data_IF_293076436693
#
_entry.id   IF_293076436693
#
_cell.length_a   1.000
_cell.length_b   1.000
_cell.length_c   1.000
_cell.angle_alpha   90.00
_cell.angle_beta   90.00
_cell.angle_gamma   90.00
#
_symmetry.space_group_name_H-M   'P 1'
#
loop_
_entity.id
_entity.type
_entity.pdbx_description
1 polymer ?
#
# COMPACT_ATOMS: atom_id res chain seq x y z
N UNK A 1 30.07 15.07 -81.68
CA UNK A 1 31.16 15.71 -81.37
C UNK A 1 30.65 17.03 -81.60
N UNK A 2 30.13 18.28 -80.49
CA UNK A 2 29.73 19.29 -80.22
C UNK A 2 29.63 19.74 -81.26
N UNK A 3 28.11 21.13 -80.73
CA UNK A 3 28.26 22.05 -79.36
C UNK A 3 26.80 22.23 -79.42
N UNK A 4 26.28 21.95 -78.42
CA UNK A 4 25.27 22.95 -78.00
C UNK A 4 25.31 24.14 -76.90
N UNK A 5 25.34 24.84 -77.86
CA UNK A 5 26.32 26.22 -77.38
C UNK A 5 25.23 26.92 -76.44
N UNK A 6 26.18 27.25 -74.96
CA UNK A 6 25.43 27.69 -73.59
C UNK A 6 24.95 29.10 -74.24
N UNK A 7 23.48 28.94 -74.26
CA UNK A 7 22.84 30.47 -74.30
C UNK A 7 23.20 31.85 -73.03
N UNK A 8 23.31 32.77 -73.60
CA UNK A 8 23.87 33.81 -72.46
C UNK A 8 22.62 33.82 -71.88
N UNK A 9 22.83 33.89 -70.89
CA UNK A 9 21.61 33.41 -69.39
C UNK A 9 21.89 35.52 -69.45
N UNK A 10 20.55 35.63 -69.83
CA UNK A 10 20.10 37.05 -70.07
C UNK A 10 19.97 37.87 -68.51
N UNK A 11 20.41 38.76 -68.42
CA UNK A 11 20.51 39.44 -67.08
C UNK A 11 19.24 39.13 -66.37
N UNK A 12 17.87 39.41 -66.91
CA UNK A 12 16.47 39.15 -67.07
C UNK A 12 15.82 37.57 -66.33
N UNK A 13 16.52 36.67 -67.14
CA UNK A 13 17.16 35.45 -65.98
C UNK A 13 17.68 34.91 -64.66
N UNK A 14 18.72 35.50 -64.84
CA UNK A 14 19.32 35.13 -63.23
C UNK A 14 18.49 36.53 -62.43
N UNK A 15 17.43 37.62 -63.08
CA UNK A 15 17.08 38.16 -61.76
C UNK A 15 15.83 37.57 -61.40
N UNK A 16 14.74 36.77 -62.32
CA UNK A 16 13.73 36.00 -62.19
C UNK A 16 13.98 34.96 -60.90
N UNK A 17 15.04 34.05 -61.69
CA UNK A 17 15.60 33.03 -60.49
C UNK A 17 15.65 33.33 -59.26
N UNK A 18 16.47 34.81 -59.26
CA UNK A 18 16.60 35.44 -57.68
C UNK A 18 15.38 35.58 -57.05
N UNK A 19 14.64 36.47 -57.66
CA UNK A 19 13.28 36.51 -57.00
C UNK A 19 12.13 35.34 -56.84
N UNK A 20 12.28 34.12 -57.99
CA UNK A 20 12.00 32.97 -56.98
C UNK A 20 12.68 32.28 -56.46
N UNK A 21 13.89 32.15 -56.06
CA UNK A 21 14.41 31.99 -54.95
C UNK A 21 14.00 33.26 -53.52
N UNK A 22 13.93 33.41 -53.60
CA UNK A 22 14.02 34.82 -52.66
C UNK A 22 12.10 34.74 -52.03
N UNK A 23 11.38 34.42 -52.92
CA UNK A 23 9.80 33.95 -53.27
C UNK A 23 10.13 32.94 -51.72
N UNK A 24 10.05 32.26 -52.40
CA UNK A 24 10.52 30.69 -51.81
C UNK A 24 11.24 30.65 -50.91
N UNK A 25 12.26 31.43 -50.44
CA UNK A 25 12.45 31.82 -48.99
C UNK A 25 12.11 32.36 -47.83
N UNK A 26 11.12 33.30 -48.80
CA UNK A 26 10.08 33.86 -47.61
C UNK A 26 9.04 33.44 -47.34
N UNK A 27 8.58 31.91 -47.79
CA UNK A 27 7.84 31.11 -47.82
C UNK A 27 8.27 30.20 -46.73
N UNK A 28 9.36 29.82 -46.98
CA UNK A 28 10.08 28.83 -46.05
C UNK A 28 10.27 29.29 -44.13
N UNK A 29 10.55 30.56 -44.28
CA UNK A 29 10.79 31.38 -43.20
C UNK A 29 9.54 31.01 -42.63
N UNK A 30 8.39 32.22 -43.24
CA UNK A 30 6.69 32.21 -42.74
C UNK A 30 6.45 30.78 -41.97
N UNK A 31 6.97 29.58 -42.49
CA UNK A 31 6.05 28.52 -41.97
C UNK A 31 7.22 27.87 -41.11
N UNK A 32 8.45 28.45 -40.68
CA UNK A 32 9.33 28.14 -39.77
C UNK A 32 8.99 29.20 -38.74
N UNK A 33 8.62 30.34 -38.56
CA UNK A 33 8.18 31.33 -37.80
C UNK A 33 6.96 30.55 -37.00
N UNK A 34 5.92 30.17 -37.95
CA UNK A 34 4.44 29.61 -37.31
C UNK A 34 4.37 28.51 -36.70
N UNK A 35 5.21 27.59 -37.16
CA UNK A 35 6.20 26.31 -36.20
C UNK A 35 6.85 26.28 -34.82
N UNK A 36 8.00 27.57 -34.89
CA UNK A 36 8.47 28.18 -33.36
C UNK A 36 7.32 28.30 -32.53
N UNK A 37 6.26 29.16 -33.04
CA UNK A 37 5.00 29.76 -32.47
C UNK A 37 4.24 28.45 -32.06
N UNK A 38 4.35 27.50 -32.88
CA UNK A 38 3.25 26.70 -32.12
C UNK A 38 3.99 25.44 -31.25
N UNK A 39 5.25 25.40 -31.47
CA UNK A 39 6.57 24.65 -30.02
C UNK A 39 6.44 25.55 -29.19
N UNK A 40 6.53 26.59 -29.40
CA UNK A 40 6.37 27.53 -28.35
C UNK A 40 5.34 27.52 -26.99
N UNK A 41 4.24 27.87 -27.76
CA UNK A 41 3.08 27.62 -27.47
C UNK A 41 2.38 26.05 -26.24
N UNK A 42 3.31 25.11 -27.13
CA UNK A 42 3.37 23.71 -26.45
C UNK A 42 4.16 23.36 -25.67
N UNK A 43 5.41 23.88 -25.46
CA UNK A 43 5.89 24.25 -24.97
C UNK A 43 5.70 24.66 -23.02
N UNK A 44 4.98 26.09 -23.17
CA UNK A 44 3.95 26.63 -22.44
C UNK A 44 3.18 25.59 -21.61
N UNK A 45 2.50 24.96 -22.05
CA UNK A 45 1.22 24.21 -21.85
C UNK A 45 2.08 22.98 -21.55
N UNK A 46 3.16 22.38 -21.69
CA UNK A 46 3.69 21.12 -20.92
C UNK A 46 4.40 21.62 -19.72
N UNK A 47 5.02 22.96 -19.63
CA UNK A 47 5.41 23.31 -18.51
C UNK A 47 4.39 23.64 -17.17
N UNK A 48 3.01 24.08 -18.04
CA UNK A 48 2.20 24.19 -16.49
C UNK A 48 1.28 23.08 -16.18
N UNK A 49 1.75 21.87 -17.09
CA UNK A 49 1.07 20.72 -16.70
C UNK A 49 2.18 19.87 -16.04
N UNK A 50 3.79 20.27 -16.09
CA UNK A 50 4.48 19.75 -15.28
C UNK A 50 4.21 20.51 -13.84
N UNK A 51 4.48 21.60 -13.98
CA UNK A 51 4.05 22.86 -12.76
C UNK A 51 2.70 21.98 -11.50
N UNK A 52 1.58 21.58 -12.63
CA UNK A 52 0.63 21.38 -11.78
C UNK A 52 0.92 20.16 -11.31
N UNK A 53 1.34 19.05 -11.96
CA UNK A 53 1.25 17.46 -11.49
C UNK A 53 2.58 17.90 -10.35
N UNK A 54 3.40 18.30 -10.21
CA UNK A 54 4.27 18.53 -9.08
C UNK A 54 3.53 18.87 -8.41
N UNK A 55 2.56 20.19 -8.21
CA UNK A 55 1.66 20.41 -7.11
C UNK A 55 1.20 19.20 -6.50
N UNK A 56 0.02 18.37 -7.24
CA UNK A 56 -0.94 17.14 -7.12
C UNK A 56 -0.04 16.29 -6.08
N UNK A 57 0.96 15.69 -7.32
CA UNK A 57 2.01 14.70 -6.05
C UNK A 57 2.35 15.12 -5.27
N UNK A 58 2.66 16.42 -4.78
CA UNK A 58 3.68 17.29 -3.35
C UNK A 58 1.80 16.90 -2.66
N UNK A 59 0.82 17.62 -2.07
CA UNK A 59 0.08 16.94 -2.20
C UNK A 59 -0.36 15.81 -1.67
N UNK A 60 0.08 15.13 -2.97
CA UNK A 60 -0.47 13.26 -2.29
C UNK A 60 0.15 12.69 -1.70
N UNK A 61 1.81 13.04 -1.25
CA UNK A 61 2.46 12.50 -0.29
C UNK A 61 2.70 13.24 0.77
N UNK A 62 1.93 14.43 1.35
CA UNK A 62 1.28 14.96 2.13
C UNK A 62 0.03 14.26 2.81
N UNK A 63 -0.68 13.85 2.27
CA UNK A 63 -2.19 13.11 2.46
C UNK A 63 -1.42 11.59 3.30
N UNK A 64 -0.58 11.03 2.37
CA UNK A 64 -0.24 9.44 2.13
C UNK A 64 0.43 10.08 3.64
N UNK A 65 1.32 10.51 3.67
CA UNK A 65 2.25 10.78 4.52
C UNK A 65 1.16 10.82 6.10
N UNK A 66 0.33 11.56 6.18
CA UNK A 66 -0.35 11.73 7.36
C UNK A 66 -1.49 10.30 7.29
N UNK A 67 -1.90 9.97 6.51
CA UNK A 67 -2.58 8.51 6.62
C UNK A 67 -1.61 7.53 7.19
N UNK A 68 -0.43 7.56 7.04
CA UNK A 68 0.70 6.27 7.28
C UNK A 68 0.89 6.38 8.95
N UNK A 69 0.86 7.86 9.26
CA UNK A 69 1.23 8.74 10.95
C UNK A 69 -0.35 7.50 11.48
N UNK A 70 -1.53 8.22 11.37
CA UNK A 70 -2.60 7.48 11.72
C UNK A 70 -2.56 6.40 12.02
N UNK A 71 -2.34 5.48 10.80
CA UNK A 71 -2.46 4.13 10.72
C UNK A 71 -1.41 3.28 11.68
N UNK A 72 0.18 4.09 11.72
CA UNK A 72 0.76 3.86 13.25
C UNK A 72 0.21 3.74 14.39
N UNK A 73 0.11 4.53 14.52
CA UNK A 73 -0.86 5.28 16.35
C UNK A 73 -2.27 4.37 15.97
N UNK A 74 -2.91 3.98 15.17
CA UNK A 74 -4.24 2.94 15.31
C UNK A 74 -3.38 0.92 15.62
N UNK A 75 -1.87 0.88 14.82
CA UNK A 75 -1.26 -0.02 15.61
C UNK A 75 -0.77 -0.40 16.86
N UNK A 76 -0.05 1.02 17.60
CA UNK A 76 0.14 1.16 18.54
C UNK A 76 -0.71 0.90 19.79
N UNK A 77 -2.75 1.70 19.84
CA UNK A 77 -3.60 1.42 20.36
C UNK A 77 -4.16 -0.33 20.08
N UNK A 78 -3.83 -0.52 18.79
CA UNK A 78 -4.44 -2.03 18.94
C UNK A 78 -3.27 -3.15 19.74
N UNK A 79 -1.89 -2.87 19.92
CA UNK A 79 -0.75 -3.62 20.28
C UNK A 79 -0.93 -3.43 22.03
N UNK A 80 -1.37 -2.51 22.38
CA UNK A 80 -1.48 -1.87 24.02
C UNK A 80 -2.93 -2.80 24.43
N UNK A 81 -3.84 -3.01 23.48
CA UNK A 81 -5.17 -3.09 24.03
C UNK A 81 -4.85 -4.97 23.87
N UNK A 82 -4.17 -5.27 22.79
CA UNK A 82 -3.37 -6.62 22.93
C UNK A 82 -2.87 -6.79 24.29
N UNK A 83 -2.39 -6.35 24.69
CA UNK A 83 -1.14 -6.34 25.49
C UNK A 83 -2.08 -6.72 27.00
N UNK A 84 -3.12 -5.83 27.07
CA UNK A 84 -4.20 -5.37 28.53
C UNK A 84 -5.04 -7.05 28.56
N UNK A 85 -5.64 -7.06 27.27
CA UNK A 85 -6.18 -8.58 26.97
C UNK A 85 -5.80 -9.73 27.57
N UNK A 86 -3.82 -9.65 27.50
CA UNK A 86 -2.95 -11.02 27.56
C UNK A 86 -3.00 -10.84 29.21
N UNK A 87 -3.05 -9.64 29.75
CA UNK A 87 -3.02 -9.68 31.14
C UNK A 87 -4.36 -9.82 31.84
N UNK A 88 -5.21 -9.79 31.22
CA UNK A 88 -6.41 -9.77 31.77
C UNK A 88 -6.35 -11.56 31.71
N UNK A 89 -6.21 -12.02 30.57
CA UNK A 89 -6.13 -13.55 30.42
C UNK A 89 -5.18 -14.21 31.41
N UNK A 90 -4.19 -14.02 31.60
CA UNK A 90 -3.44 -14.45 32.94
C UNK A 90 -4.13 -14.53 34.18
N UNK A 91 -4.70 -13.46 34.59
CA UNK A 91 -5.76 -13.62 36.01
C UNK A 91 -6.93 -14.46 35.52
N UNK A 92 -7.46 -15.13 34.66
CA UNK A 92 -8.55 -15.90 34.79
C UNK A 92 -7.83 -17.23 35.38
N UNK A 93 -8.64 -17.76 36.01
CA UNK A 93 -8.42 -18.82 36.50
C UNK A 93 -8.70 -20.43 35.08
N UNK A 94 -7.30 -20.66 35.09
CA UNK A 94 -7.07 -21.74 34.23
C UNK A 94 -8.51 -23.03 34.67
N UNK A 95 -8.53 -23.87 33.33
CA UNK A 95 -9.27 -24.84 33.41
C UNK A 95 -8.55 -25.50 34.15
N UNK A 96 -7.55 -26.31 34.37
CA UNK A 96 -7.29 -26.83 35.36
C UNK A 96 -7.47 -26.53 37.01
N UNK A 97 -7.09 -25.38 37.35
CA UNK A 97 -7.52 -24.51 38.60
C UNK A 97 -9.24 -24.62 39.36
N UNK A 98 -9.81 -24.41 38.19
CA UNK A 98 -11.11 -24.49 38.47
C UNK A 98 -11.86 -26.05 38.53
N UNK A 99 -10.77 -27.09 37.54
CA UNK A 99 -11.35 -28.82 37.69
C UNK A 99 -10.94 -29.19 39.23
N UNK A 100 -9.74 -28.26 39.48
CA UNK A 100 -8.93 -28.74 41.48
C UNK A 100 -10.26 -27.95 42.17
N UNK A 101 -10.81 -27.13 42.49
CA UNK A 101 -11.34 -27.00 42.89
C UNK A 101 -12.70 -27.21 42.96
N UNK A 102 -13.61 -27.88 41.93
CA UNK A 102 -14.75 -28.61 41.73
C UNK A 102 -13.86 -29.98 42.41
N UNK A 103 -13.22 -30.83 42.27
CA UNK A 103 -13.05 -31.97 43.05
C UNK A 103 -12.58 -32.05 44.38
N UNK A 104 -11.92 -30.49 45.01
CA UNK A 104 -11.61 -30.45 46.36
C UNK A 104 -13.37 -30.36 46.83
N UNK A 105 -14.22 -29.31 46.06
CA UNK A 105 -15.88 -29.28 46.40
C UNK A 105 -16.38 -30.89 46.88
N UNK A 106 -16.08 -31.39 45.27
CA UNK A 106 -16.75 -32.79 45.66
C UNK A 106 -16.39 -33.59 46.65
N UNK A 107 -14.83 -33.18 47.08
CA UNK A 107 -14.57 -34.32 48.27
C UNK A 107 -14.99 -33.89 49.47
N UNK A 108 -15.39 -32.33 49.68
CA UNK A 108 -15.72 -31.69 51.05
C UNK A 108 -17.48 -31.72 51.19
N UNK A 109 -17.95 -32.27 49.77
CA UNK A 109 -19.65 -31.80 49.82
C UNK A 109 -20.43 -33.35 50.85
N UNK A 110 -20.65 -33.27 52.02
CA UNK A 110 -20.89 -33.80 52.71
C UNK A 110 -22.69 -34.55 51.51
N UNK A 111 -23.05 -34.12 51.11
CA UNK A 111 -24.02 -34.94 50.16
C UNK A 111 -23.75 -35.58 49.10
N UNK A 112 -22.07 -35.65 49.04
CA UNK A 112 -21.64 -36.63 47.92
C UNK A 112 -20.88 -37.62 48.64
N UNK A 113 -20.26 -37.02 49.60
CA UNK A 113 -18.60 -37.93 50.63
C UNK A 113 -19.73 -39.16 51.35
N UNK A 114 -19.59 -40.20 51.09
CA UNK A 114 -19.91 -41.04 51.62
C UNK A 114 -18.49 -41.62 52.25
N UNK A 115 -18.10 -40.83 53.33
CA UNK A 115 -17.50 -41.30 54.36
C UNK A 115 -17.90 -42.65 55.23
N UNK A 116 -17.16 -43.38 54.35
CA UNK A 116 -16.91 -44.83 54.74
C UNK A 116 -16.20 -44.93 55.98
N UNK A 117 -16.42 -45.46 57.42
CA UNK A 117 -16.39 -45.75 58.39
C UNK A 117 -14.50 -46.82 58.31
N UNK A 118 -13.80 -46.98 59.28
CA UNK A 118 -12.45 -48.07 59.24
C UNK A 118 -13.16 -49.23 59.03
N UNK A 119 -13.97 -49.83 59.45
CA UNK A 119 -14.86 -51.14 59.67
C UNK A 119 -15.46 -51.69 58.78
N UNK A 120 -15.98 -50.25 57.71
CA UNK A 120 -16.60 -50.66 56.62
C UNK A 120 -15.44 -50.87 54.82
N UNK A 121 -14.49 -49.81 55.57
CA UNK A 121 -13.32 -50.37 54.95
C UNK A 121 -13.11 -51.77 55.06
N UNK A 122 -12.57 -52.86 56.06
CA UNK A 122 -12.29 -53.51 56.36
C UNK A 122 -13.53 -55.01 55.80
N UNK A 123 -14.47 -54.65 56.23
CA UNK A 123 -15.23 -55.29 55.32
C UNK A 123 -15.60 -56.00 54.17
N UNK A 124 -15.51 -54.38 53.20
CA UNK A 124 -15.00 -54.21 51.84
C UNK A 124 -13.66 -54.85 50.94
N UNK A 125 -12.76 -55.05 51.99
CA UNK A 125 -11.78 -55.59 51.64
C UNK A 125 -11.72 -57.06 52.01
N UNK A 126 -11.83 -57.56 53.43
CA UNK A 126 -12.70 -59.35 53.24
C UNK A 126 -13.29 -59.26 52.26
N UNK A 127 -14.50 -59.00 52.25
CA UNK A 127 -15.63 -59.33 50.98
C UNK A 127 -14.53 -59.45 49.74
N UNK A 128 -13.63 -58.70 49.32
CA UNK A 128 -12.96 -59.20 47.78
C UNK A 128 -11.90 -59.62 48.14
N UNK A 129 -11.33 -60.11 48.73
CA UNK A 129 -10.23 -61.18 49.07
C UNK A 129 -10.92 -62.66 49.61
N UNK A 130 -12.41 -62.63 49.42
CA UNK A 130 -13.09 -63.85 49.97
C UNK A 130 -14.14 -63.92 48.46
N UNK A 131 -13.51 -63.36 47.63
CA UNK A 131 -14.42 -64.09 45.79
C UNK A 131 -13.09 -63.72 45.43
N UNK A 132 -12.40 -63.96 45.14
CA UNK A 132 -10.88 -64.68 44.51
C UNK A 132 -10.86 -66.03 45.05
#
# INVERSE_FOLDING_TARGET
MNTERDKPTTLRTIINELIERTGDATRRLRVLEQSIETTDSRIESIEKDILNTDKQMQKSFLELESKIRKQQEKILQMENTIREIIKQMKKLATSAEIGELEELIEIYNPLKSNFVTRDEVERMIEERLSKQ
#
